data_IF_596685032113
#
_entry.id   IF_596685032113
#
_cell.length_a   1.000
_cell.length_b   1.000
_cell.length_c   1.000
_cell.angle_alpha   90.00
_cell.angle_beta   90.00
_cell.angle_gamma   90.00
#
_symmetry.space_group_name_H-M   'P 1'
#
loop_
_entity.id
_entity.type
_entity.pdbx_description
1 polymer ?
#
# COMPACT_ATOMS: atom_id res chain seq x y z
N UNK A 1 4.57 18.20 -1.09
CA UNK A 1 4.28 17.45 -0.58
C UNK A 1 3.33 17.35 0.34
N UNK A 2 2.71 18.48 0.70
CA UNK A 2 1.73 18.54 1.59
C UNK A 2 0.79 19.84 1.99
N UNK A 3 1.07 20.08 0.44
CA UNK A 3 0.27 21.07 -0.25
C UNK A 3 -1.32 21.11 -0.12
N UNK A 4 -1.86 21.86 0.44
CA UNK A 4 -3.33 21.60 0.56
C UNK A 4 -3.80 21.22 1.75
N UNK A 5 -2.91 19.96 2.60
CA UNK A 5 -3.58 19.69 3.66
C UNK A 5 -3.18 21.17 5.56
N UNK A 6 -3.91 20.07 6.33
CA UNK A 6 -3.56 21.16 7.40
C UNK A 6 -2.53 20.51 8.33
N UNK A 7 -2.33 21.54 8.80
CA UNK A 7 -0.65 21.85 10.02
C UNK A 7 -0.70 20.13 10.29
N UNK A 8 -2.12 19.33 11.23
CA UNK A 8 -1.55 18.06 11.68
C UNK A 8 -3.12 17.02 11.20
N UNK A 9 -2.25 15.73 10.62
CA UNK A 9 -2.56 15.17 10.04
C UNK A 9 -2.80 13.86 10.74
N UNK A 10 -3.71 12.89 10.65
CA UNK A 10 -3.23 11.79 11.40
C UNK A 10 -3.25 10.40 9.92
N UNK A 11 -2.29 9.78 9.83
CA UNK A 11 -1.26 8.97 9.23
C UNK A 11 -1.09 7.35 10.01
N UNK A 12 -1.24 6.26 9.08
CA UNK A 12 -1.01 5.29 9.38
C UNK A 12 0.39 4.54 9.76
N UNK A 13 0.81 4.16 10.48
CA UNK A 13 2.26 3.92 11.02
C UNK A 13 2.89 2.47 10.99
N UNK A 14 3.58 1.99 10.81
CA UNK A 14 3.87 0.41 11.11
C UNK A 14 5.56 0.55 11.29
N UNK A 15 6.50 0.94 12.10
CA UNK A 15 7.95 1.00 12.31
C UNK A 15 8.32 0.97 13.60
N UNK A 16 9.14 0.45 14.03
CA UNK A 16 10.13 0.10 15.14
C UNK A 16 11.39 1.38 14.88
N UNK A 17 11.92 1.72 14.33
CA UNK A 17 12.91 2.58 14.03
C UNK A 17 12.55 3.67 13.72
N UNK A 18 13.41 4.97 13.98
CA UNK A 18 12.83 6.28 13.30
C UNK A 18 14.33 6.81 12.68
N UNK A 19 14.43 7.80 11.55
CA UNK A 19 15.37 8.28 11.88
C UNK A 19 15.88 9.43 12.51
N UNK A 20 16.95 9.10 13.02
CA UNK A 20 17.80 10.37 14.26
C UNK A 20 17.74 11.38 13.50
N UNK A 21 17.78 12.24 14.16
CA UNK A 21 17.52 13.78 14.24
C UNK A 21 18.96 14.47 13.93
N UNK A 22 20.22 13.74 15.29
CA UNK A 22 21.04 14.20 15.29
C UNK A 22 22.19 13.75 14.16
N UNK A 23 21.91 12.37 13.65
CA UNK A 23 22.98 12.46 12.14
C UNK A 23 22.24 12.53 10.56
N UNK A 24 21.40 13.26 10.82
CA UNK A 24 20.41 13.55 9.67
C UNK A 24 21.66 14.32 8.84
N UNK A 25 22.05 13.99 7.38
CA UNK A 25 22.90 14.57 6.54
C UNK A 25 22.00 16.10 6.45
N UNK A 26 23.45 17.14 6.04
CA UNK A 26 22.83 18.31 5.75
C UNK A 26 22.00 18.50 4.33
N UNK A 27 22.46 17.80 3.54
CA UNK A 27 21.81 17.80 2.12
C UNK A 27 19.73 17.32 2.58
N UNK A 28 19.62 16.73 3.53
CA UNK A 28 18.09 16.74 3.58
C UNK A 28 17.53 17.54 4.72
N UNK A 29 16.45 17.74 4.58
CA UNK A 29 15.61 18.65 5.49
C UNK A 29 14.15 17.88 6.04
N UNK A 30 14.08 18.07 7.12
CA UNK A 30 12.84 17.46 7.88
C UNK A 30 11.53 18.27 7.70
N UNK A 31 10.33 18.19 7.16
CA UNK A 31 9.76 18.56 6.36
C UNK A 31 7.75 17.89 7.21
N UNK A 32 8.26 17.02 8.20
CA UNK A 32 7.16 16.69 8.96
C UNK A 32 7.74 16.00 10.48
N UNK A 33 7.02 16.06 11.52
CA UNK A 33 7.11 15.34 12.50
C UNK A 33 6.15 14.71 13.20
N UNK A 34 6.10 14.32 14.39
CA UNK A 34 4.98 13.75 14.88
C UNK A 34 5.14 14.48 16.33
N UNK A 35 3.94 14.33 17.61
CA UNK A 35 3.85 14.93 18.69
C UNK A 35 5.05 14.40 19.18
N UNK A 36 5.67 13.56 19.36
CA UNK A 36 6.85 12.97 20.09
C UNK A 36 8.09 13.78 19.50
N UNK A 37 8.20 14.72 18.69
CA UNK A 37 9.08 15.69 17.68
C UNK A 37 10.24 14.00 17.09
N UNK A 38 9.64 13.76 16.82
CA UNK A 38 10.17 11.86 15.93
C UNK A 38 9.68 12.60 14.10
N UNK A 39 10.97 12.39 14.24
CA UNK A 39 11.07 12.52 12.17
C UNK A 39 10.12 11.37 11.37
N UNK A 40 9.24 12.34 10.96
CA UNK A 40 8.18 11.64 10.16
C UNK A 40 7.99 12.23 8.53
N UNK A 41 8.53 13.11 8.17
CA UNK A 41 9.22 13.29 6.70
C UNK A 41 10.52 14.08 6.88
N UNK A 42 11.00 13.20 5.08
CA UNK A 42 12.29 14.64 5.01
C UNK A 42 12.10 14.47 3.40
N UNK A 43 13.00 15.12 3.04
CA UNK A 43 12.65 16.02 1.65
C UNK A 43 14.68 16.09 1.60
N UNK A 44 14.94 15.80 0.08
CA UNK A 44 16.48 16.64 -0.07
C UNK A 44 16.17 17.80 -0.53
N UNK A 45 17.22 18.27 -0.18
CA UNK A 45 17.36 20.23 -0.25
C UNK A 45 17.10 20.44 -2.16
N UNK A 46 17.88 19.74 -2.66
CA UNK A 46 18.41 19.69 -4.44
C UNK A 46 18.03 18.98 -5.11
N UNK A 47 17.36 17.91 -4.64
CA UNK A 47 16.78 16.67 -5.58
C UNK A 47 15.06 16.76 -5.02
N UNK A 48 14.44 16.02 -6.09
CA UNK A 48 13.17 15.69 -5.80
C UNK A 48 12.45 14.52 -5.52
N UNK A 49 13.52 14.67 -4.05
CA UNK A 49 13.37 12.98 -3.31
C UNK A 49 13.01 13.37 -2.16
N UNK A 50 11.68 12.29 -1.56
CA UNK A 50 11.35 12.32 -0.41
C UNK A 50 11.10 11.30 0.21
N UNK A 51 10.88 11.41 1.49
CA UNK A 51 11.03 9.98 2.19
C UNK A 51 9.76 10.39 3.47
N UNK A 52 8.84 9.41 3.87
CA UNK A 52 7.75 9.41 4.53
C UNK A 52 7.93 8.01 5.65
N UNK A 53 7.83 8.52 6.69
CA UNK A 53 7.78 7.43 7.85
C UNK A 53 6.50 6.34 7.64
N UNK A 54 5.85 7.05 7.68
CA UNK A 54 4.12 6.34 8.03
C UNK A 54 3.45 6.16 6.21
N UNK A 55 2.42 5.29 6.47
CA UNK A 55 2.21 5.06 5.21
C UNK A 55 0.72 6.02 4.48
N UNK A 56 1.13 6.61 3.03
CA UNK A 56 0.18 6.86 2.99
C UNK A 56 -0.94 6.58 1.92
N UNK A 57 -0.20 5.38 1.44
CA UNK A 57 -1.65 4.24 0.57
C UNK A 57 -2.43 3.52 1.53
N UNK A 58 -1.87 4.05 2.49
CA UNK A 58 -2.79 3.08 4.11
C UNK A 58 -4.70 3.32 4.16
N UNK A 59 -4.85 2.24 3.88
CA UNK A 59 -6.77 2.83 4.24
C UNK A 59 -7.40 3.63 5.22
N UNK A 60 -6.26 3.28 6.74
CA UNK A 60 -6.14 4.19 7.57
C UNK A 60 -5.63 5.52 7.72
N UNK A 61 -5.06 6.01 6.64
CA UNK A 61 -4.45 7.53 6.24
C UNK A 61 -5.60 7.50 5.45
N UNK A 62 -6.48 7.32 4.91
CA UNK A 62 -7.65 7.26 4.02
C UNK A 62 -7.30 8.58 2.76
N UNK A 63 -7.79 9.64 2.87
CA UNK A 63 -8.44 10.66 1.50
C UNK A 63 -6.88 11.83 2.04
N UNK A 64 -6.48 11.75 3.50
CA UNK A 64 -4.95 12.98 3.70
C UNK A 64 -4.00 11.79 2.66
N UNK A 65 -3.77 10.69 2.89
CA UNK A 65 -2.93 9.73 2.00
C UNK A 65 -3.04 9.76 0.54
N UNK A 66 -4.27 10.32 -0.04
CA UNK A 66 -4.20 9.93 -1.35
C UNK A 66 -3.75 11.60 -1.41
N UNK A 67 -4.28 12.59 -0.86
CA UNK A 67 -3.76 13.64 -1.63
C UNK A 67 -2.13 13.94 -1.45
N UNK A 68 -1.75 13.34 -0.71
CA UNK A 68 0.24 13.19 -0.61
C UNK A 68 0.79 12.89 -1.56
N UNK A 69 -0.12 11.45 -1.97
CA UNK A 69 0.09 11.16 -3.30
C UNK A 69 0.00 11.85 -4.42
N UNK A 70 -1.21 12.43 -4.69
CA UNK A 70 -1.84 12.83 -5.88
C UNK A 70 -0.54 14.07 -5.49
N UNK A 71 -0.47 15.01 -4.46
CA UNK A 71 0.73 16.04 -4.43
C UNK A 71 2.09 15.25 -5.09
N UNK A 72 2.57 14.38 -5.01
CA UNK A 72 4.01 13.66 -5.22
C UNK A 72 3.83 13.67 -6.71
N UNK A 73 2.76 13.04 -7.09
CA UNK A 73 2.48 12.60 -8.52
C UNK A 73 2.21 13.36 -9.72
N UNK A 74 1.55 14.65 -9.15
CA UNK A 74 1.54 15.99 -10.25
C UNK A 74 2.29 16.86 -9.72
N UNK A 75 2.81 17.23 -8.61
CA UNK A 75 3.75 18.86 -8.67
C UNK A 75 5.33 18.41 -8.53
N UNK A 76 5.50 17.11 -7.99
CA UNK A 76 7.01 16.87 -8.04
C UNK A 76 7.35 15.97 -9.20
N UNK A 77 6.81 14.77 -9.54
CA UNK A 77 7.03 14.10 -10.63
C UNK A 77 6.56 14.34 -11.97
N UNK A 78 5.52 15.36 -11.90
CA UNK A 78 4.68 15.62 -13.07
C UNK A 78 4.09 15.03 -14.09
N UNK A 79 3.48 13.98 -12.88
CA UNK A 79 2.80 12.96 -13.88
C UNK A 79 0.97 13.51 -13.80
N UNK A 80 0.50 13.70 -14.34
CA UNK A 80 -0.88 14.18 -14.00
C UNK A 80 -1.94 13.13 -13.63
N UNK A 81 -2.25 12.95 -12.91
CA UNK A 81 -3.08 12.11 -12.28
C UNK A 81 -4.84 12.32 -12.49
N UNK A 82 -5.49 11.71 -13.72
CA UNK A 82 -6.67 11.59 -13.75
C UNK A 82 -7.29 11.10 -12.48
N UNK A 83 -8.61 11.61 -12.09
CA UNK A 83 -9.56 11.18 -10.75
C UNK A 83 -10.61 9.85 -11.63
N UNK A 84 -10.09 8.81 -11.74
CA UNK A 84 -11.18 7.95 -11.81
C UNK A 84 -11.79 7.85 -10.47
N UNK A 85 -13.18 8.48 -10.63
CA UNK A 85 -13.88 8.37 -9.71
C UNK A 85 -14.81 6.67 -9.94
N UNK A 86 -14.02 5.92 -8.71
CA UNK A 86 -14.82 4.30 -9.15
C UNK A 86 -16.47 4.57 -8.18
N UNK A 87 -17.31 4.99 -9.53
CA UNK A 87 -18.70 4.87 -8.81
C UNK A 87 -18.75 3.58 -8.15
N UNK A 88 -19.56 3.81 -6.77
CA UNK A 88 -19.81 2.50 -6.11
C UNK A 88 -20.64 1.86 -6.95
N UNK A 89 -20.47 0.29 -7.37
CA UNK A 89 -21.11 -0.02 -7.68
C UNK A 89 -23.05 -0.66 -7.01
N UNK A 90 -24.17 -1.23 -7.58
CA UNK A 90 -24.86 -1.32 -6.95
C UNK A 90 -24.57 -2.37 -6.17
N UNK A 91 -25.87 -2.84 -4.99
CA UNK A 91 -25.06 -3.88 -4.24
C UNK A 91 -25.88 -5.44 -4.66
N UNK A 92 -26.30 -5.31 -5.79
CA UNK A 92 -26.41 -6.45 -6.56
C UNK A 92 -25.35 -6.93 -7.12
N UNK A 93 -24.60 -6.46 -7.79
CA UNK A 93 -22.94 -6.67 -8.18
C UNK A 93 -21.97 -7.41 -7.07
N UNK A 94 -22.32 -6.96 -5.85
CA UNK A 94 -21.73 -7.25 -4.50
C UNK A 94 -21.86 -8.81 -4.51
N UNK A 95 -22.90 -9.46 -5.25
CA UNK A 95 -22.86 -11.25 -4.50
C UNK A 95 -22.11 -11.96 -5.06
N UNK A 96 -21.44 -11.63 -5.87
CA UNK A 96 -20.61 -12.58 -6.51
C UNK A 96 -19.55 -13.16 -6.33
N UNK A 97 -18.89 -12.49 -4.84
CA UNK A 97 -17.59 -12.54 -3.98
C UNK A 97 -18.54 -13.89 -2.71
N UNK A 98 -19.63 -13.68 -2.52
CA UNK A 98 -19.83 -14.73 -1.73
C UNK A 98 -19.31 -16.31 -1.39
N UNK A 99 -19.89 -16.53 -2.83
CA UNK A 99 -19.73 -17.61 -3.07
C UNK A 99 -18.01 -18.60 -2.43
N UNK A 100 -17.10 -17.68 -2.98
CA UNK A 100 -16.06 -17.93 -2.77
C UNK A 100 -15.75 -17.62 -1.37
N UNK A 101 -16.14 -16.58 -0.34
CA UNK A 101 -15.65 -16.41 1.01
C UNK A 101 -16.73 -17.12 1.58
N UNK A 102 -17.87 -18.44 1.38
CA UNK A 102 -18.45 -19.76 2.13
C UNK A 102 -17.80 -20.66 1.47
N UNK A 103 -16.68 -20.57 0.99
CA UNK A 103 -15.92 -22.00 0.37
C UNK A 103 -14.24 -21.53 1.63
N UNK A 104 -14.06 -20.45 1.35
CA UNK A 104 -12.75 -20.22 2.23
C UNK A 104 -13.33 -20.04 4.30
N UNK A 105 -14.53 -20.10 4.68
CA UNK A 105 -14.82 -19.68 5.62
C UNK A 105 -15.39 -21.06 6.61
N UNK A 106 -15.57 -21.87 5.31
CA UNK A 106 -16.02 -23.18 5.84
C UNK A 106 -14.43 -24.25 5.89
N UNK A 107 -13.33 -23.09 5.43
CA UNK A 107 -11.83 -23.85 5.60
C UNK A 107 -11.68 -24.98 4.68
N UNK A 108 -11.95 -24.82 3.44
CA UNK A 108 -11.88 -25.61 2.02
C UNK A 108 -11.21 -24.14 1.66
N UNK A 109 -10.29 -25.00 0.75
CA UNK A 109 -9.29 -23.89 -0.54
C UNK A 109 -9.72 -23.53 -1.69
N UNK A 110 -9.51 -22.72 -2.57
CA UNK A 110 -10.09 -22.08 -3.71
C UNK A 110 -9.01 -22.93 -3.97
N UNK A 111 -9.69 -22.99 -5.76
CA UNK A 111 -8.67 -23.69 -7.09
C UNK A 111 -7.62 -22.12 -6.80
N UNK A 112 -6.64 -22.28 -8.31
CA UNK A 112 -6.22 -21.02 -9.09
C UNK A 112 -7.43 -20.32 -9.67
N UNK A 113 -8.23 -20.62 -10.47
CA UNK A 113 -8.74 -20.26 -10.93
C UNK A 113 -10.00 -19.17 -10.44
N UNK A 114 -10.24 -20.10 -8.81
CA UNK A 114 -11.59 -19.53 -8.29
C UNK A 114 -10.81 -18.29 -7.05
N UNK A 115 -9.46 -18.69 -6.62
CA UNK A 115 -8.81 -17.37 -6.57
C UNK A 115 -8.56 -16.23 -7.17
N UNK A 116 -8.25 -16.66 -8.44
CA UNK A 116 -8.33 -16.00 -9.64
C UNK A 116 -9.30 -14.68 -9.77
N UNK A 117 -10.92 -14.92 -9.88
CA UNK A 117 -12.14 -14.71 -10.38
C UNK A 117 -12.60 -13.67 -8.78
N UNK A 118 -12.20 -14.32 -7.53
CA UNK A 118 -12.25 -13.98 -6.28
C UNK A 118 -11.25 -12.71 -6.51
N UNK A 119 -10.37 -12.77 -6.95
CA UNK A 119 -9.25 -11.51 -6.62
C UNK A 119 -9.76 -9.98 -7.92
N UNK A 120 -9.78 -10.64 -8.90
CA UNK A 120 -10.62 -9.97 -9.82
C UNK A 120 -12.11 -9.23 -9.60
N UNK A 121 -12.94 -9.55 -8.79
CA UNK A 121 -13.98 -9.29 -8.06
C UNK A 121 -13.36 -7.98 -7.66
N UNK A 122 -12.14 -8.44 -6.41
CA UNK A 122 -11.59 -7.35 -5.75
C UNK A 122 -11.06 -6.02 -6.20
N UNK A 123 -10.31 -6.50 -7.03
CA UNK A 123 -9.24 -5.78 -8.20
C UNK A 123 -9.83 -4.58 -9.17
N UNK A 124 -11.33 -5.04 -8.95
CA UNK A 124 -12.73 -3.89 -10.19
C UNK A 124 -13.04 -3.67 -9.33
N UNK A 125 -12.91 -3.23 -8.05
CA UNK A 125 -13.46 -2.62 -6.88
C UNK A 125 -15.76 -3.04 -6.88
N UNK A 126 -15.42 -4.38 -7.31
CA UNK A 126 -16.71 -5.23 -7.08
C UNK A 126 -17.07 -5.69 -5.86
N UNK A 127 -16.16 -5.82 -4.63
CA UNK A 127 -16.27 -6.16 -3.44
C UNK A 127 -16.03 -5.11 -1.81
N UNK A 128 -17.35 -5.04 -1.26
CA UNK A 128 -17.40 -4.42 -0.57
C UNK A 128 -16.28 -4.21 0.88
N UNK A 129 -15.65 -3.19 1.30
CA UNK A 129 -14.96 -3.46 2.62
C UNK A 129 -14.92 -4.62 3.54
N UNK A 130 -16.53 -4.92 4.03
CA UNK A 130 -17.10 -6.06 4.38
C UNK A 130 -15.98 -7.21 4.35
N UNK A 131 -16.55 -7.37 2.95
CA UNK A 131 -16.50 -9.15 2.00
C UNK A 131 -14.94 -9.01 1.64
N UNK A 132 -14.08 -8.07 1.68
CA UNK A 132 -12.61 -8.23 1.75
C UNK A 132 -11.88 -8.63 3.02
N UNK A 133 -12.19 -8.07 3.80
CA UNK A 133 -12.20 -8.39 4.96
C UNK A 133 -12.13 -10.12 6.00
N UNK A 134 -13.36 -10.32 5.44
CA UNK A 134 -13.70 -11.46 5.56
C UNK A 134 -12.71 -12.24 4.75
N UNK A 135 -13.08 -12.02 3.79
CA UNK A 135 -11.65 -13.29 2.82
C UNK A 135 -10.51 -12.85 3.16
N UNK A 136 -9.71 -12.02 3.42
CA UNK A 136 -8.78 -12.10 4.08
C UNK A 136 -8.63 -12.51 5.74
N UNK A 137 -9.24 -12.58 6.15
CA UNK A 137 -9.37 -13.14 8.11
C UNK A 137 -9.69 -14.44 7.75
N UNK A 138 -10.29 -14.84 6.86
CA UNK A 138 -10.80 -16.53 6.47
C UNK A 138 -9.20 -16.99 6.12
N UNK A 139 -8.74 -16.35 4.93
CA UNK A 139 -7.26 -16.90 4.17
C UNK A 139 -6.45 -17.36 5.71
N UNK A 140 -6.19 -16.05 6.33
CA UNK A 140 -5.17 -15.95 7.19
C UNK A 140 -5.91 -17.07 8.36
N UNK A 141 -6.69 -17.23 8.78
CA UNK A 141 -7.07 -18.78 9.57
C UNK A 141 -6.67 -19.47 9.07
N UNK A 142 -6.95 -19.95 8.18
CA UNK A 142 -7.14 -21.44 6.94
C UNK A 142 -5.78 -21.94 6.46
N UNK A 143 -5.02 -20.63 6.72
CA UNK A 143 -3.31 -20.68 5.95
C UNK A 143 -3.74 -20.78 4.18
N UNK A 144 -2.92 -20.16 3.39
CA UNK A 144 -3.18 -19.99 1.80
C UNK A 144 -2.36 -20.96 1.32
N UNK A 145 -3.15 -21.69 -0.07
CA UNK A 145 -2.70 -22.50 -0.47
C UNK A 145 -1.57 -21.74 -1.57
N UNK A 146 -0.72 -22.56 -2.15
CA UNK A 146 -0.16 -22.53 -3.49
C UNK A 146 -1.31 -22.31 -4.75
N UNK A 147 -1.92 -22.64 -4.65
CA UNK A 147 -3.10 -22.17 -5.83
C UNK A 147 -3.69 -20.98 -5.34
N UNK A 148 -4.01 -21.30 -4.22
CA UNK A 148 -4.39 -19.14 -4.13
C UNK A 148 -3.57 -18.17 -4.59
N UNK A 149 -2.54 -18.60 -3.74
CA UNK A 149 -1.47 -17.26 -3.98
C UNK A 149 -1.23 -17.13 -5.32
N UNK A 150 -1.03 -18.14 -6.33
CA UNK A 150 -0.63 -18.23 -7.67
C UNK A 150 -2.12 -17.45 -8.41
N UNK A 151 -3.50 -18.05 -8.32
CA UNK A 151 -4.40 -16.86 -8.98
C UNK A 151 -4.36 -15.61 -8.62
N UNK A 152 -4.50 -14.95 -6.71
CA UNK A 152 -4.31 -13.77 -6.75
C UNK A 152 -3.02 -13.34 -7.39
N UNK A 153 -2.21 -13.50 -7.25
CA UNK A 153 -0.97 -12.81 -7.94
C UNK A 153 -1.15 -12.24 -9.43
N UNK A 154 -1.56 -12.93 -10.27
CA UNK A 154 -1.82 -13.08 -11.64
C UNK A 154 -2.59 -12.21 -11.90
N UNK A 155 -3.90 -11.93 -11.34
CA UNK A 155 -4.78 -10.83 -11.17
C UNK A 155 -4.18 -9.61 -11.00
N UNK A 156 -3.34 -9.51 -10.03
CA UNK A 156 -2.41 -8.38 -9.49
C UNK A 156 -1.36 -7.93 -10.19
N UNK A 157 -0.93 -8.89 -10.85
CA UNK A 157 0.24 -8.43 -12.01
C UNK A 157 -0.35 -7.94 -13.42
N UNK A 158 -2.05 -9.00 -13.79
CA UNK A 158 -2.64 -8.23 -14.88
C UNK A 158 -2.90 -6.31 -14.92
N UNK A 159 -3.46 -6.38 -13.18
CA UNK A 159 -4.12 -4.86 -13.41
C UNK A 159 -2.68 -3.93 -11.97
N UNK A 160 -1.66 -4.57 -12.41
CA UNK A 160 -1.05 -2.74 -11.65
C UNK A 160 -1.01 -2.19 -12.98
N UNK A 161 -0.58 -1.08 -12.69
CA UNK A 161 -0.20 0.19 -13.60
C UNK A 161 1.46 -0.33 -13.96
N UNK A 162 1.62 -0.61 -15.09
CA UNK A 162 3.18 -0.49 -15.29
C UNK A 162 3.65 0.40 -15.84
N UNK A 163 4.82 0.43 -14.80
CA UNK A 163 5.66 1.70 -14.88
C UNK A 163 7.48 1.24 -15.99
N UNK A 164 7.30 1.34 -17.34
CA UNK A 164 8.30 0.99 -17.98
C UNK A 164 9.43 2.11 -17.69
N UNK A 165 10.41 1.68 -16.91
CA UNK A 165 11.46 2.60 -16.71
C UNK A 165 12.86 1.02 -16.78
N UNK A 166 13.42 1.48 -17.56
CA UNK A 166 15.03 0.60 -17.71
C UNK A 166 15.98 1.16 -16.27
N UNK A 167 16.62 -0.37 -16.39
CA UNK A 167 17.94 -0.09 -15.50
C UNK A 167 17.38 0.56 -13.85
N UNK A 168 16.70 -0.22 -13.70
CA UNK A 168 16.01 -0.08 -12.01
C UNK A 168 16.05 -1.43 -11.70
N UNK A 169 16.37 -1.35 -10.04
CA UNK A 169 16.72 -2.27 -9.28
C UNK A 169 15.88 -1.98 -8.16
N UNK A 170 15.14 -3.28 -8.17
CA UNK A 170 13.67 -3.66 -6.68
C UNK A 170 14.73 -4.08 -5.29
N UNK A 171 14.77 -3.25 -4.57
CA UNK A 171 15.40 -3.50 -3.32
C UNK A 171 14.57 -3.36 -2.03
N UNK A 172 13.15 -3.25 -2.36
CA UNK A 172 11.57 -3.58 -1.79
C UNK A 172 12.03 -5.29 -1.01
N UNK A 173 12.28 -4.98 0.54
CA UNK A 173 11.84 -6.17 1.20
C UNK A 173 10.37 -6.88 1.67
N UNK A 174 10.33 -7.80 2.01
CA UNK A 174 8.66 -7.96 2.43
C UNK A 174 8.57 -7.42 3.68
N UNK A 175 7.85 -6.36 3.79
CA UNK A 175 7.58 -6.19 5.14
C UNK A 175 5.94 -7.28 5.88
N UNK A 176 6.20 -7.05 7.52
CA UNK A 176 5.01 -7.92 7.98
C UNK A 176 5.10 -9.34 8.24
N UNK A 177 6.45 -9.62 7.85
CA UNK A 177 6.81 -10.66 8.26
C UNK A 177 6.84 -11.53 9.43
N UNK A 178 7.06 -10.21 10.37
CA UNK A 178 7.01 -10.33 12.07
C UNK A 178 8.58 -10.82 12.78
N UNK A 179 9.48 -11.04 11.50
CA UNK A 179 10.88 -11.77 11.51
C UNK A 179 11.41 -10.75 12.63
N UNK A 180 11.10 -9.67 13.10
CA UNK A 180 11.69 -8.63 14.00
C UNK A 180 13.12 -8.10 13.21
N UNK A 181 13.33 -8.45 11.74
CA UNK A 181 15.00 -8.19 11.65
C UNK A 181 15.46 -7.00 11.20
N UNK A 182 16.39 -6.85 10.99
CA UNK A 182 17.16 -5.28 10.53
C UNK A 182 16.34 -5.22 9.16
N UNK A 183 16.16 -3.92 8.35
CA UNK A 183 15.67 -3.86 7.48
C UNK A 183 16.76 -3.49 6.23
N UNK A 184 17.41 -4.42 5.59
CA UNK A 184 18.31 -4.62 5.20
C UNK A 184 17.87 -3.63 3.75
N UNK A 185 16.41 -3.83 2.77
CA UNK A 185 16.26 -2.69 1.85
C UNK A 185 16.69 -1.79 1.93
N UNK A 186 16.24 -0.91 3.27
CA UNK A 186 16.09 0.32 3.04
C UNK A 186 17.85 0.92 3.15
N UNK A 187 19.34 -0.27 4.20
CA UNK A 187 20.13 0.17 4.37
C UNK A 187 20.29 0.41 2.97
N UNK A 188 20.33 -0.95 2.31
CA UNK A 188 21.17 -1.27 0.56
C UNK A 188 20.59 0.01 -0.41
N UNK A 189 19.56 0.83 0.17
CA UNK A 189 19.52 1.93 -1.01
C UNK A 189 20.13 3.27 -0.66
N UNK A 190 20.96 3.17 0.23
CA UNK A 190 22.24 3.90 0.59
C UNK A 190 23.40 3.84 0.15
N UNK A 191 23.35 2.34 -0.32
CA UNK A 191 25.11 2.16 -1.06
C UNK A 191 24.72 2.11 -2.32
#
# INVERSE_FOLDING_TARGET
LFSGLKSTIKAARYHSLVVDSISLPTCLSVIATDDKAQIMAIRHREHPTYGVQFHPESVLTGEVGNMIIENFLNDIAGIKTTKTKSAALPDSERVELKKYLKIVCDGKSLTEDEAYKAMDIIMSDRASNAQIACLLTALRMKGETIDEITGFAKVMREKMSKVNVKGTLDIVGTGGDLSNSFNISTTSSFV
#
